data_IF_094954588660
#
_entry.id   IF_094954588660
#
_cell.length_a   1.000
_cell.length_b   1.000
_cell.length_c   1.000
_cell.angle_alpha   90.00
_cell.angle_beta   90.00
_cell.angle_gamma   90.00
#
_symmetry.space_group_name_H-M   'P 1'
#
loop_
_entity.id
_entity.type
_entity.pdbx_description
1 polymer ?
#
# COMPACT_ATOMS: atom_id res chain seq x y z
N UNK A 1 -18.19 14.31 16.92
CA UNK A 1 -17.45 14.13 17.86
C UNK A 1 -16.20 13.96 17.35
N UNK A 2 -15.67 13.38 16.28
CA UNK A 2 -14.43 13.11 15.62
C UNK A 2 -13.62 14.18 15.07
N UNK A 3 -13.61 15.55 15.12
CA UNK A 3 -13.30 16.11 14.44
C UNK A 3 -12.12 17.01 15.12
N UNK A 4 -11.42 16.77 16.75
CA UNK A 4 -11.00 17.86 17.54
C UNK A 4 -9.30 17.35 17.75
N UNK A 5 -9.17 16.65 16.88
CA UNK A 5 -7.15 16.78 16.72
C UNK A 5 -6.95 17.67 15.61
N UNK A 6 -6.41 18.86 15.93
CA UNK A 6 -5.74 20.15 15.59
C UNK A 6 -4.36 19.81 14.95
N UNK A 7 -3.98 19.92 13.46
CA UNK A 7 -2.40 20.11 13.13
C UNK A 7 -1.96 20.56 14.10
N UNK A 8 -1.86 21.33 14.74
CA UNK A 8 -1.82 22.70 15.67
C UNK A 8 -1.22 21.78 16.73
N UNK A 9 -2.22 20.95 17.50
CA UNK A 9 -2.13 20.41 18.79
C UNK A 9 -0.93 19.57 18.42
N UNK A 10 -0.87 18.36 17.32
CA UNK A 10 0.20 17.53 17.21
C UNK A 10 1.26 18.43 17.02
N UNK A 11 1.74 19.21 16.52
CA UNK A 11 3.22 19.91 16.59
C UNK A 11 3.46 20.60 18.09
N UNK A 12 2.51 20.83 18.92
CA UNK A 12 3.06 21.03 20.17
C UNK A 12 3.40 19.54 20.99
N UNK A 13 2.50 18.64 20.94
CA UNK A 13 2.65 17.21 21.71
C UNK A 13 3.68 16.61 20.86
N UNK A 14 4.39 16.82 19.29
CA UNK A 14 5.93 16.35 18.97
C UNK A 14 6.58 17.27 19.42
N UNK A 15 6.95 18.43 19.50
CA UNK A 15 7.80 19.81 20.39
C UNK A 15 8.07 18.79 21.36
N UNK A 16 6.99 18.80 22.86
CA UNK A 16 7.19 18.18 23.91
C UNK A 16 8.21 16.98 23.53
N UNK A 17 7.74 15.58 22.97
CA UNK A 17 8.42 14.41 22.18
C UNK A 17 9.45 14.61 22.56
N UNK A 18 9.87 15.55 21.34
CA UNK A 18 11.16 15.61 20.98
C UNK A 18 12.15 16.01 21.93
N UNK A 19 11.73 17.31 22.87
CA UNK A 19 12.38 17.61 23.96
C UNK A 19 13.11 17.06 25.23
N UNK A 20 11.94 16.06 25.42
CA UNK A 20 11.78 15.10 26.31
C UNK A 20 13.09 13.74 25.95
N UNK A 21 13.04 13.51 24.74
CA UNK A 21 13.77 12.12 24.03
C UNK A 21 15.07 12.95 23.50
N UNK A 22 15.27 14.07 23.44
CA UNK A 22 16.34 14.48 22.54
C UNK A 22 16.55 14.26 20.91
N UNK A 23 16.73 15.06 20.16
CA UNK A 23 16.44 14.81 18.28
C UNK A 23 17.55 13.68 18.30
N UNK A 24 18.50 13.39 18.95
CA UNK A 24 19.53 12.20 18.40
C UNK A 24 18.59 10.79 18.54
N UNK A 25 18.09 10.62 19.81
CA UNK A 25 17.20 9.07 20.12
C UNK A 25 16.49 9.39 19.40
N UNK A 26 16.03 10.44 19.04
CA UNK A 26 14.31 10.12 17.78
C UNK A 26 14.95 10.24 16.21
N UNK A 27 16.15 10.58 16.06
CA UNK A 27 17.19 10.30 14.87
C UNK A 27 17.12 9.17 14.76
N UNK A 28 17.96 8.45 15.37
CA UNK A 28 18.38 7.00 15.54
C UNK A 28 17.45 6.42 14.70
N UNK A 29 16.10 6.17 15.75
CA UNK A 29 15.09 5.56 16.03
C UNK A 29 14.16 5.84 14.75
N UNK A 30 14.46 7.06 14.24
CA UNK A 30 13.51 7.70 12.98
C UNK A 30 14.07 7.02 11.62
N UNK A 31 15.38 7.14 11.28
CA UNK A 31 16.02 6.62 10.51
C UNK A 31 15.49 5.12 10.66
N UNK A 32 15.34 4.30 11.60
CA UNK A 32 15.33 2.68 11.00
C UNK A 32 13.84 2.74 10.78
N UNK A 33 12.92 3.52 11.24
CA UNK A 33 11.68 3.11 10.68
C UNK A 33 11.14 3.89 9.73
N UNK A 34 12.07 5.11 9.49
CA UNK A 34 11.73 5.71 8.70
C UNK A 34 12.41 5.58 7.18
N UNK A 35 13.30 4.48 7.53
CA UNK A 35 13.56 3.34 6.03
C UNK A 35 12.87 2.68 5.75
N UNK A 36 12.03 1.86 6.69
CA UNK A 36 11.40 0.57 6.65
C UNK A 36 10.19 1.19 6.01
N UNK A 37 9.30 2.62 6.40
CA UNK A 37 8.19 2.83 6.16
C UNK A 37 8.37 3.24 4.26
N UNK A 38 9.58 4.09 4.21
CA UNK A 38 10.05 4.78 2.51
C UNK A 38 9.91 3.46 1.90
N UNK A 39 10.67 2.02 2.11
CA UNK A 39 10.68 0.84 1.36
C UNK A 39 8.88 0.34 1.29
N UNK A 40 8.07 0.42 1.93
CA UNK A 40 7.05 -0.27 2.04
C UNK A 40 6.04 1.04 0.98
N UNK A 41 6.43 2.53 1.20
CA UNK A 41 5.71 3.35 0.12
C UNK A 41 6.05 2.97 -1.38
N UNK A 42 7.57 3.26 -0.76
CA UNK A 42 7.84 2.99 -2.72
C UNK A 42 7.58 2.04 -3.48
N UNK A 43 7.56 0.30 -2.82
CA UNK A 43 6.77 -0.70 -3.09
C UNK A 43 5.45 -0.84 -3.49
N UNK A 44 4.48 0.10 -2.84
CA UNK A 44 3.02 0.35 -3.14
C UNK A 44 2.93 1.02 -3.97
N UNK A 45 3.78 2.12 -4.43
CA UNK A 45 3.76 2.85 -5.64
C UNK A 45 4.12 2.59 -6.83
N UNK A 46 4.86 1.39 -6.94
CA UNK A 46 5.51 0.83 -8.29
C UNK A 46 4.74 -0.43 -8.50
N UNK A 47 3.92 -1.22 -7.57
CA UNK A 47 2.65 -1.72 -7.38
C UNK A 47 1.68 -1.62 -8.09
N UNK A 48 1.00 0.32 -7.98
CA UNK A 48 -0.16 0.72 -8.68
C UNK A 48 0.64 1.10 -10.38
N UNK A 49 1.83 1.60 -10.40
CA UNK A 49 2.14 1.87 -11.60
C UNK A 49 1.70 0.29 -12.43
N UNK A 50 2.42 -1.05 -11.82
CA UNK A 50 2.28 -2.13 -12.79
C UNK A 50 1.18 -2.20 -13.38
N UNK A 51 0.00 -1.91 -11.65
CA UNK A 51 -1.72 -1.95 -12.41
C UNK A 51 -1.82 -1.48 -13.59
N UNK A 52 -1.78 0.18 -13.54
CA UNK A 52 -1.74 0.77 -14.66
C UNK A 52 -1.53 0.91 -15.81
N UNK A 53 -0.24 0.06 -15.98
CA UNK A 53 0.03 -0.49 -17.20
C UNK A 53 0.06 -1.64 -17.77
N UNK A 54 -0.71 -2.27 -16.67
CA UNK A 54 -1.52 -3.74 -17.15
C UNK A 54 -2.82 -3.42 -17.67
N UNK A 55 -3.19 -2.04 -17.32
CA UNK A 55 -4.57 -1.63 -17.98
C UNK A 55 -4.77 -1.32 -19.28
N UNK A 56 -3.70 -0.21 -19.84
CA UNK A 56 -3.49 0.00 -21.28
C UNK A 56 -3.12 -1.17 -22.31
N UNK A 57 -2.52 -2.26 -21.65
CA UNK A 57 -1.99 -3.55 -22.39
C UNK A 57 -2.70 -5.00 -22.91
N UNK A 58 -3.91 -4.63 -22.50
CA UNK A 58 -5.37 -5.80 -22.02
C UNK A 58 -6.68 -5.40 -22.58
N UNK A 59 -6.62 -5.01 -24.33
CA UNK A 59 -7.81 -5.21 -24.97
C UNK A 59 -7.84 -5.09 -25.80
N UNK A 60 -6.96 -6.42 -26.49
CA UNK A 60 -7.17 -6.80 -27.46
C UNK A 60 -6.36 -8.22 -27.81
N UNK A 61 -7.28 -9.10 -27.38
CA UNK A 61 -6.90 -10.66 -27.90
C UNK A 61 -8.53 -11.44 -27.72
N UNK A 62 -9.21 -11.36 -28.28
CA UNK A 62 -9.55 -12.53 -29.07
C UNK A 62 -10.26 -13.79 -28.55
N UNK A 63 -11.57 -13.87 -29.08
CA UNK A 63 -12.46 -15.59 -29.16
C UNK A 63 -11.38 -16.63 -29.21
N UNK A 64 -11.54 -17.83 -28.71
CA UNK A 64 -11.05 -19.15 -29.29
C UNK A 64 -10.58 -20.17 -27.69
N UNK A 65 -11.46 -20.60 -27.39
CA UNK A 65 -11.97 -22.57 -27.76
C UNK A 65 -11.19 -23.39 -26.33
N UNK A 66 -12.61 -23.64 -25.82
CA UNK A 66 -12.20 -24.96 -25.65
C UNK A 66 -11.57 -25.35 -24.49
N UNK A 67 -12.09 -25.87 -23.29
CA UNK A 67 -11.99 -27.13 -22.78
C UNK A 67 -13.19 -28.22 -22.59
N UNK A 68 -13.96 -28.79 -23.01
CA UNK A 68 -14.50 -30.44 -22.82
C UNK A 68 -14.51 -30.85 -21.14
N UNK A 69 -15.61 -30.63 -20.60
CA UNK A 69 -15.45 -31.58 -19.58
C UNK A 69 -16.64 -32.57 -19.46
N UNK A 70 -16.72 -33.42 -19.81
CA UNK A 70 -17.28 -34.74 -19.48
C UNK A 70 -17.97 -34.99 -17.94
N UNK A 71 -19.36 -34.81 -18.17
CA UNK A 71 -20.21 -35.67 -17.21
C UNK A 71 -21.85 -35.19 -17.75
N UNK A 72 -22.24 -36.52 -18.38
CA UNK A 72 -24.06 -36.53 -18.09
C UNK A 72 -24.28 -37.92 -18.56
N UNK A 73 -24.08 -39.13 -17.81
CA UNK A 73 -24.55 -40.41 -18.21
C UNK A 73 -25.82 -39.89 -17.06
N UNK A 74 -26.65 -40.13 -18.31
CA UNK A 74 -27.95 -40.67 -17.65
C UNK A 74 -28.40 -40.94 -18.86
N UNK A 75 -28.62 -42.41 -19.20
CA UNK A 75 -29.76 -43.01 -20.18
C UNK A 75 -30.53 -43.99 -19.77
N UNK A 76 -31.70 -43.88 -18.83
CA UNK A 76 -32.40 -45.08 -18.79
C UNK A 76 -33.82 -44.66 -18.99
#
# INVERSE_FOLDING_TARGET
MLGGISIWQLLIVLAIVVLLFGTKKLRNIGSDLGGAVKGFKDSVKDGEKEQDQKRIAGDDDGEGQTREQEKHKDQA
#
